data_IF_941391344763
#
_entry.id   IF_941391344763
#
_cell.length_a   1.000
_cell.length_b   1.000
_cell.length_c   1.000
_cell.angle_alpha   90.00
_cell.angle_beta   90.00
_cell.angle_gamma   90.00
#
_symmetry.space_group_name_H-M   'P 1'
#
loop_
_entity.id
_entity.type
_entity.pdbx_description
1 polymer ?
#
# COMPACT_ATOMS: atom_id res chain seq x y z
N UNK A 1 -63.38 -13.79 -6.10
CA UNK A 1 -62.48 -12.93 -5.75
C UNK A 1 -60.98 -13.55 -5.70
N UNK A 2 -59.56 -13.45 -6.67
CA UNK A 2 -58.66 -12.95 -6.75
C UNK A 2 -57.79 -12.73 -5.34
N UNK A 3 -56.77 -13.24 -5.05
CA UNK A 3 -55.56 -13.01 -6.15
C UNK A 3 -54.39 -13.91 -6.17
N UNK A 4 -54.02 -13.88 -7.49
CA UNK A 4 -52.20 -14.43 -8.13
C UNK A 4 -51.46 -13.22 -7.91
N UNK A 5 -50.31 -13.93 -7.45
CA UNK A 5 -48.92 -13.48 -7.73
C UNK A 5 -47.69 -13.25 -6.49
N UNK A 6 -46.73 -13.61 -6.49
CA UNK A 6 -46.22 -13.62 -7.40
C UNK A 6 -44.22 -14.27 -6.49
N UNK A 7 -44.13 -15.56 -7.25
CA UNK A 7 -42.49 -15.36 -7.90
C UNK A 7 -41.77 -14.43 -8.29
N UNK A 8 -40.75 -13.98 -7.50
CA UNK A 8 -39.77 -12.58 -8.26
C UNK A 8 -39.63 -12.36 -7.37
N UNK A 9 -37.91 -12.03 -7.20
CA UNK A 9 -36.96 -11.46 -6.92
C UNK A 9 -35.46 -12.77 -6.59
N UNK A 10 -34.96 -12.92 -7.69
CA UNK A 10 -33.52 -13.16 -7.85
C UNK A 10 -33.12 -13.54 -9.00
N UNK A 11 -32.93 -12.10 -9.69
CA UNK A 11 -32.34 -11.91 -10.81
C UNK A 11 -31.53 -10.38 -10.76
N UNK A 12 -30.75 -9.95 -9.99
CA UNK A 12 -29.90 -9.16 -10.11
C UNK A 12 -28.55 -9.22 -10.37
N UNK A 13 -27.80 -10.45 -9.40
CA UNK A 13 -26.51 -10.80 -9.53
C UNK A 13 -25.66 -11.32 -10.96
N UNK A 14 -26.78 -11.44 -12.02
CA UNK A 14 -25.72 -12.04 -12.96
C UNK A 14 -25.43 -11.35 -13.89
N UNK A 15 -25.71 -9.65 -13.63
CA UNK A 15 -25.34 -8.58 -14.90
C UNK A 15 -23.79 -8.92 -14.56
N UNK A 16 -23.32 -8.60 -13.40
CA UNK A 16 -22.40 -7.83 -13.44
C UNK A 16 -20.81 -8.90 -13.97
N UNK A 17 -21.24 -10.14 -14.22
CA UNK A 17 -20.24 -11.13 -14.38
C UNK A 17 -20.20 -10.81 -16.21
N UNK A 18 -20.91 -10.04 -16.76
CA UNK A 18 -20.82 -9.95 -18.42
C UNK A 18 -19.93 -8.82 -19.09
N UNK A 19 -19.59 -7.95 -17.78
CA UNK A 19 -18.76 -7.20 -18.09
C UNK A 19 -16.90 -7.22 -19.05
N UNK A 20 -16.76 -7.60 -20.02
CA UNK A 20 -16.10 -7.62 -21.08
C UNK A 20 -15.01 -9.19 -20.97
N UNK A 21 -15.20 -9.96 -22.00
CA UNK A 21 -14.21 -10.82 -22.51
C UNK A 21 -12.46 -9.99 -23.27
N UNK A 22 -12.24 -8.82 -22.85
CA UNK A 22 -10.96 -7.92 -23.50
C UNK A 22 -10.19 -9.22 -22.38
N UNK A 23 -9.30 -9.38 -23.54
CA UNK A 23 -7.90 -9.67 -23.51
C UNK A 23 -7.24 -8.70 -22.07
N UNK A 24 -7.01 -9.21 -20.68
CA UNK A 24 -7.23 -8.30 -19.42
C UNK A 24 -4.98 -8.65 -19.67
N UNK A 25 -4.70 -7.71 -20.22
CA UNK A 25 -2.84 -7.82 -20.37
C UNK A 25 -3.12 -6.65 -19.02
N UNK A 26 -3.11 -7.81 -17.65
CA UNK A 26 -3.03 -6.82 -16.33
C UNK A 26 -1.08 -7.06 -16.35
N UNK A 27 -0.69 -6.18 -15.64
CA UNK A 27 0.83 -6.49 -15.48
C UNK A 27 1.10 -7.39 -14.50
N UNK A 28 2.50 -7.42 -14.35
CA UNK A 28 3.12 -8.58 -13.20
C UNK A 28 3.81 -7.76 -12.34
N UNK A 29 2.82 -7.87 -11.07
CA UNK A 29 3.15 -7.67 -9.74
C UNK A 29 4.37 -8.32 -9.30
N UNK A 30 5.84 -8.29 -9.50
CA UNK A 30 6.76 -9.25 -9.11
C UNK A 30 7.09 -9.31 -7.84
N UNK A 31 6.93 -8.02 -7.26
CA UNK A 31 7.44 -7.76 -6.13
C UNK A 31 6.29 -7.26 -4.85
N UNK A 32 6.69 -7.29 -3.48
CA UNK A 32 5.45 -6.64 -2.71
C UNK A 32 6.03 -5.39 -2.35
N UNK A 33 7.25 -5.43 -2.17
CA UNK A 33 7.67 -4.20 -1.71
C UNK A 33 8.57 -3.07 -2.65
N UNK A 34 9.72 -4.02 -3.50
CA UNK A 34 9.90 -3.44 -4.32
C UNK A 34 9.10 -3.11 -5.38
N UNK A 35 9.26 -1.35 -6.22
CA UNK A 35 8.75 -1.29 -7.16
C UNK A 35 9.14 -1.26 -8.59
N UNK A 36 8.86 -1.58 -9.83
CA UNK A 36 9.49 -1.29 -11.20
C UNK A 36 9.05 0.03 -11.09
N UNK A 37 10.54 0.25 -12.38
CA UNK A 37 11.07 1.28 -12.85
C UNK A 37 10.08 1.60 -14.09
N UNK A 38 9.40 0.63 -14.59
CA UNK A 38 8.75 0.23 -16.41
C UNK A 38 7.56 1.06 -15.77
N UNK A 39 7.25 2.31 -16.83
CA UNK A 39 6.03 3.34 -16.69
C UNK A 39 4.49 2.42 -17.46
N UNK A 40 3.28 2.30 -17.03
CA UNK A 40 2.27 1.87 -17.90
C UNK A 40 2.30 2.66 -18.85
N UNK A 41 2.13 2.47 -20.53
CA UNK A 41 1.62 2.48 -21.51
C UNK A 41 0.81 3.82 -21.52
N UNK A 42 0.95 4.88 -22.39
CA UNK A 42 0.08 6.06 -22.74
C UNK A 42 -1.38 5.47 -22.75
N UNK A 43 -2.53 5.98 -21.72
CA UNK A 43 -3.82 5.76 -22.17
C UNK A 43 -4.27 4.34 -21.35
N UNK A 44 -3.35 3.66 -21.40
CA UNK A 44 -3.43 2.11 -20.34
C UNK A 44 -3.81 2.62 -18.52
N UNK A 45 -4.67 1.34 -18.34
CA UNK A 45 -5.18 1.61 -16.78
C UNK A 45 -5.09 -0.05 -16.29
N UNK A 46 -4.79 0.24 -15.00
CA UNK A 46 -4.85 -1.21 -14.07
C UNK A 46 -5.51 -1.01 -13.11
N UNK A 47 -5.96 -2.24 -12.37
CA UNK A 47 -6.87 -1.76 -10.90
C UNK A 47 -6.24 -3.36 -10.09
N UNK A 48 -5.09 -2.69 -8.90
CA UNK A 48 -5.44 -3.67 -8.04
C UNK A 48 -5.60 -3.91 -6.93
N UNK A 49 -5.96 -4.97 -6.57
CA UNK A 49 -6.64 -4.91 -4.75
C UNK A 49 -5.50 -5.30 -3.65
N UNK A 50 -4.90 -4.85 -2.78
CA UNK A 50 -4.41 -5.71 -1.66
C UNK A 50 -5.31 -5.99 -0.73
N UNK A 51 -4.53 -7.69 0.16
CA UNK A 51 -4.88 -7.73 1.45
C UNK A 51 -3.71 -7.63 1.81
N UNK A 52 -3.26 -6.96 3.05
CA UNK A 52 -2.01 -7.58 3.56
C UNK A 52 -2.14 -7.60 5.34
N UNK A 53 -2.19 -8.96 5.64
CA UNK A 53 -2.46 -9.73 7.23
C UNK A 53 -1.44 -9.52 7.77
N UNK A 54 -1.11 -8.76 8.65
CA UNK A 54 -0.11 -8.30 9.93
C UNK A 54 -0.36 -9.11 11.52
N UNK A 55 0.40 -9.49 11.70
CA UNK A 55 0.33 -10.31 13.22
C UNK A 55 1.28 -10.11 13.82
N UNK A 56 1.23 -9.94 15.38
CA UNK A 56 2.67 -10.31 16.46
C UNK A 56 2.83 -8.68 16.80
N UNK A 57 3.09 -8.90 17.95
CA UNK A 57 3.75 -7.07 18.72
C UNK A 57 4.57 -7.98 19.88
N UNK A 58 5.70 -7.18 20.09
CA UNK A 58 6.47 -7.83 21.60
C UNK A 58 5.67 -7.12 22.69
N UNK A 59 4.60 -7.26 22.70
CA UNK A 59 3.71 -6.81 23.92
C UNK A 59 2.03 -7.25 23.40
N UNK A 60 1.69 -7.94 24.11
CA UNK A 60 -0.13 -7.59 24.13
C UNK A 60 -0.68 -8.77 22.81
N UNK A 61 -1.74 -8.93 22.26
CA UNK A 61 -2.17 -9.19 21.04
C UNK A 61 -2.37 -8.48 19.85
N UNK A 62 -2.07 -8.79 18.94
CA UNK A 62 -2.22 -7.73 17.53
C UNK A 62 -2.43 -8.78 16.44
N UNK A 63 -3.26 -8.26 15.90
CA UNK A 63 -3.98 -8.95 14.81
C UNK A 63 -4.67 -7.54 13.82
N UNK A 64 -4.21 -7.37 12.41
CA UNK A 64 -4.44 -6.43 11.83
C UNK A 64 -4.90 -7.06 9.82
N UNK A 65 -5.48 -6.95 9.39
CA UNK A 65 -5.49 -6.73 7.97
C UNK A 65 -5.56 -5.37 6.86
N UNK A 66 -4.71 -4.98 6.48
CA UNK A 66 -4.86 -4.25 5.35
C UNK A 66 -5.17 -4.16 4.05
N UNK A 67 -6.48 -3.50 3.73
CA UNK A 67 -6.94 -3.25 2.35
C UNK A 67 -6.02 -1.79 1.78
N UNK A 68 -5.97 -2.14 0.46
CA UNK A 68 -5.17 -1.49 -0.69
C UNK A 68 -6.23 -1.65 -1.64
N UNK A 69 -6.89 -0.70 -2.57
CA UNK A 69 -7.60 -0.44 -3.52
C UNK A 69 -6.62 0.62 -4.58
N UNK A 70 -6.20 0.04 -5.76
CA UNK A 70 -5.17 0.82 -6.46
C UNK A 70 -5.84 0.87 -7.48
N UNK A 71 -5.32 2.07 -8.22
CA UNK A 71 -6.02 2.78 -9.74
C UNK A 71 -4.91 3.21 -10.48
N UNK A 72 -4.03 2.55 -11.37
CA UNK A 72 -2.84 2.79 -11.76
C UNK A 72 -3.53 3.31 -13.38
N UNK A 73 -2.37 4.85 -13.78
CA UNK A 73 -3.07 5.12 -15.23
C UNK A 73 -1.94 5.37 -16.12
N UNK A 74 -1.75 5.30 -16.96
CA UNK A 74 -0.41 5.68 -17.98
C UNK A 74 -1.04 7.05 -18.54
N UNK A 75 -0.47 8.39 -18.53
CA UNK A 75 -0.49 9.70 -18.18
C UNK A 75 0.48 9.99 -19.82
N UNK A 76 1.22 9.32 -20.26
CA UNK A 76 2.10 9.33 -21.34
C UNK A 76 2.77 8.34 -21.04
N UNK A 77 3.43 7.79 -22.02
CA UNK A 77 4.80 6.62 -21.80
C UNK A 77 5.82 6.74 -21.06
N UNK A 78 6.23 7.65 -20.41
CA UNK A 78 7.22 8.10 -19.34
C UNK A 78 6.78 8.31 -18.03
N UNK A 79 4.98 8.99 -17.79
CA UNK A 79 4.67 9.47 -17.11
C UNK A 79 3.66 8.62 -16.43
N UNK A 80 3.55 7.77 -15.18
CA UNK A 80 2.57 6.61 -14.82
C UNK A 80 2.28 7.43 -13.35
N UNK A 81 0.42 7.67 -13.51
CA UNK A 81 0.03 8.64 -12.14
C UNK A 81 -1.05 7.31 -11.44
N UNK A 82 -1.02 7.16 -9.90
CA UNK A 82 -2.22 6.20 -9.44
C UNK A 82 -2.84 6.77 -8.21
N UNK A 83 -3.61 6.52 -8.01
CA UNK A 83 -4.61 6.83 -7.08
C UNK A 83 -4.83 5.24 -5.81
N UNK A 84 -4.79 5.69 -4.33
CA UNK A 84 -5.24 4.73 -3.33
C UNK A 84 -6.24 4.93 -2.65
N UNK A 85 -6.97 4.10 -2.35
CA UNK A 85 -8.05 4.23 -0.68
C UNK A 85 -7.57 2.74 -0.26
N UNK A 86 -6.91 3.01 0.71
CA UNK A 86 -6.66 2.13 2.09
C UNK A 86 -8.05 2.37 2.79
N UNK A 87 -7.82 0.76 3.46
CA UNK A 87 -8.93 0.20 4.46
C UNK A 87 -8.22 -0.27 5.46
N UNK A 88 -8.51 -1.11 6.57
CA UNK A 88 -7.72 -1.86 7.61
C UNK A 88 -9.07 -2.26 8.33
N UNK A 89 -8.71 -3.39 8.93
CA UNK A 89 -9.06 -4.14 10.05
C UNK A 89 -8.28 -4.57 11.06
N UNK A 90 -8.80 -4.22 12.15
CA UNK A 90 -8.09 -4.79 13.37
C UNK A 90 -8.46 -5.27 14.60
N UNK A 91 -7.89 -5.98 15.28
CA UNK A 91 -8.07 -6.78 16.82
C UNK A 91 -6.77 -6.54 17.53
N UNK A 92 -6.83 -5.72 18.59
CA UNK A 92 -5.79 -5.46 19.78
C UNK A 92 -6.09 -5.49 20.71
N UNK A 93 -5.57 -6.32 21.84
CA UNK A 93 -5.58 -6.09 23.84
C UNK A 93 -4.15 -6.40 23.61
N UNK A 94 -4.33 -5.27 24.79
CA UNK A 94 -3.30 -5.66 25.96
C UNK A 94 -1.83 -4.77 25.46
N UNK A 95 -1.75 -4.14 24.01
CA UNK A 95 -0.68 -3.48 23.75
C UNK A 95 -0.08 -2.52 24.22
N UNK A 96 1.42 -2.39 24.51
CA UNK A 96 2.09 -1.72 25.00
C UNK A 96 3.06 -1.05 23.87
N UNK A 97 2.68 0.54 23.21
CA UNK A 97 3.46 0.92 21.95
C UNK A 97 3.92 2.07 22.70
N UNK A 98 5.40 2.19 22.96
CA UNK A 98 6.89 3.03 22.83
C UNK A 98 6.25 3.49 24.80
N UNK A 99 6.15 2.63 25.32
CA UNK A 99 5.43 2.69 26.47
C UNK A 99 4.05 2.96 27.11
N UNK A 100 3.36 3.41 26.28
CA UNK A 100 1.81 3.72 26.51
C UNK A 100 0.85 2.60 25.84
N UNK A 101 -0.19 2.94 26.75
CA UNK A 101 -1.08 1.54 26.40
C UNK A 101 -2.58 2.45 25.98
N UNK A 102 -2.60 2.23 24.63
CA UNK A 102 -3.57 2.96 23.53
C UNK A 102 -4.77 2.34 24.20
N UNK A 103 -5.21 1.39 24.25
CA UNK A 103 -6.53 0.89 25.29
C UNK A 103 -6.57 -0.01 23.76
N UNK A 104 -7.42 -0.88 24.04
CA UNK A 104 -8.01 -2.61 22.98
C UNK A 104 -9.05 -1.80 21.76
N UNK A 105 -8.55 -2.32 20.88
CA UNK A 105 -9.45 -1.84 19.23
C UNK A 105 -9.73 -2.98 18.74
N UNK A 106 -10.96 -3.33 18.48
CA UNK A 106 -11.78 -3.76 17.59
C UNK A 106 -12.17 -3.51 15.98
N UNK A 107 -12.45 -4.13 14.61
CA UNK A 107 -13.36 -3.62 14.19
C UNK A 107 -13.02 -4.61 12.45
N UNK A 108 -13.52 -5.06 12.10
CA UNK A 108 -13.40 -5.68 10.91
C UNK A 108 -12.75 -4.82 9.56
N UNK A 109 -13.80 -3.26 9.73
CA UNK A 109 -12.90 -3.03 8.63
C UNK A 109 -13.44 -1.10 8.63
N UNK A 110 -12.71 -0.64 8.69
CA UNK A 110 -12.68 1.46 8.67
C UNK A 110 -11.92 2.05 7.43
N UNK A 111 -11.94 2.51 7.04
CA UNK A 111 -11.77 3.64 5.59
C UNK A 111 -10.58 4.26 6.64
N UNK A 112 -8.98 3.92 6.08
CA UNK A 112 -7.84 3.94 7.19
C UNK A 112 -6.85 5.29 6.51
N UNK A 113 -7.00 5.32 4.98
CA UNK A 113 -6.44 6.47 4.07
C UNK A 113 -6.40 6.67 2.66
N UNK A 114 -6.05 7.82 2.07
CA UNK A 114 -5.94 8.16 0.89
C UNK A 114 -4.61 7.84 0.41
N UNK A 115 -3.46 8.22 -0.78
CA UNK A 115 -2.34 7.66 -1.57
C UNK A 115 -2.72 8.03 -2.73
N UNK A 116 -1.99 9.14 -3.32
CA UNK A 116 -1.50 9.62 -4.49
C UNK A 116 0.21 9.41 -5.01
N UNK A 117 0.37 8.78 -6.23
CA UNK A 117 1.65 8.50 -6.61
C UNK A 117 1.78 9.26 -8.23
N UNK A 118 2.90 9.47 -8.31
CA UNK A 118 3.63 9.54 -9.87
C UNK A 118 5.14 8.94 -9.93
N UNK A 119 4.92 8.23 -10.76
CA UNK A 119 6.29 7.75 -11.39
C UNK A 119 6.34 8.23 -12.74
N UNK A 120 8.14 8.88 -12.92
CA UNK A 120 8.11 9.26 -14.21
C UNK A 120 9.28 8.43 -14.41
N UNK A 121 9.27 7.83 -15.73
CA UNK A 121 10.64 6.63 -16.19
C UNK A 121 11.78 8.14 -17.13
N UNK A 122 13.12 8.24 -16.38
CA UNK A 122 14.07 8.45 -17.14
C UNK A 122 14.56 7.40 -18.45
N UNK A 123 14.69 6.57 -18.26
CA UNK A 123 15.12 5.43 -18.99
C UNK A 123 13.95 4.04 -18.58
N UNK A 124 13.35 3.25 -19.86
CA UNK A 124 12.60 2.06 -19.79
C UNK A 124 13.29 0.75 -19.80
N UNK A 125 13.56 -0.32 -19.66
CA UNK A 125 14.18 -1.46 -19.14
C UNK A 125 13.73 -1.96 -20.86
N UNK A 126 12.72 -2.07 -21.33
CA UNK A 126 12.55 -2.15 -22.61
C UNK A 126 13.39 -1.57 -23.85
N UNK A 127 13.78 -0.57 -23.94
CA UNK A 127 14.30 0.27 -24.76
C UNK A 127 15.98 0.37 -24.56
N UNK A 128 16.24 1.02 -22.99
CA UNK A 128 17.53 1.50 -23.10
C UNK A 128 18.25 0.84 -21.71
N UNK A 129 18.19 -1.12 -22.00
CA UNK A 129 18.88 -1.81 -21.15
C UNK A 129 18.70 -1.67 -19.93
N UNK A 130 18.44 -0.74 -19.51
CA UNK A 130 18.13 -0.48 -17.94
C UNK A 130 16.78 0.42 -17.48
N UNK A 131 16.36 0.28 -16.85
CA UNK A 131 14.98 1.29 -16.32
C UNK A 131 15.54 2.05 -15.40
N UNK A 132 15.15 3.20 -15.23
CA UNK A 132 15.48 4.55 -14.18
C UNK A 132 14.48 5.29 -13.93
N UNK A 133 13.76 5.03 -12.91
CA UNK A 133 12.30 6.49 -12.82
C UNK A 133 12.44 7.01 -11.53
N UNK A 134 12.31 8.06 -11.55
CA UNK A 134 11.89 8.68 -10.30
C UNK A 134 10.32 8.40 -9.35
N UNK A 135 10.16 8.17 -8.08
CA UNK A 135 8.46 7.91 -8.07
C UNK A 135 8.03 8.87 -6.67
N UNK A 136 7.19 9.41 -6.98
CA UNK A 136 6.87 10.41 -5.73
C UNK A 136 5.21 10.17 -5.24
N UNK A 137 5.30 9.91 -4.10
CA UNK A 137 3.86 9.29 -2.97
C UNK A 137 3.61 10.69 -2.00
N UNK A 138 2.54 10.73 -1.74
CA UNK A 138 1.19 11.29 -1.26
C UNK A 138 0.81 10.50 -0.54
N UNK A 139 0.59 10.41 1.12
CA UNK A 139 -0.42 10.41 1.29
C UNK A 139 -1.09 10.66 2.35
N UNK A 140 -2.61 10.40 3.05
CA UNK A 140 -2.74 10.89 4.20
C UNK A 140 -4.05 9.65 4.91
N UNK A 141 -3.71 9.57 6.09
CA UNK A 141 -3.83 8.15 6.85
C UNK A 141 -4.14 8.81 8.03
N UNK A 142 -5.92 8.10 8.07
CA UNK A 142 -6.46 9.23 9.42
C UNK A 142 -6.70 7.60 10.80
N UNK A 143 -5.96 6.46 10.66
CA UNK A 143 -6.00 5.43 11.64
C UNK A 143 -4.48 5.16 11.52
N UNK A 144 -4.21 5.01 12.65
CA UNK A 144 -2.88 4.69 13.38
C UNK A 144 -2.19 2.82 13.06
N UNK A 145 -1.81 2.64 12.51
CA UNK A 145 -1.69 1.24 11.96
C UNK A 145 -1.45 0.47 12.76
N UNK A 146 -0.44 0.97 13.53
CA UNK A 146 0.26 0.06 14.92
C UNK A 146 -1.03 0.17 15.92
N UNK A 147 -1.86 0.68 17.09
CA UNK A 147 -2.75 1.26 17.65
C UNK A 147 -4.20 1.21 17.25
N UNK A 148 -4.71 1.29 15.91
CA UNK A 148 -5.70 1.16 15.74
C UNK A 148 -6.85 2.50 16.13
N UNK A 149 -5.74 3.42 16.52
CA UNK A 149 -6.81 4.72 17.11
C UNK A 149 -6.68 5.90 15.89
N UNK A 150 -7.46 6.71 16.15
CA UNK A 150 -7.54 7.91 15.18
C UNK A 150 -6.07 8.45 15.27
N UNK A 151 -5.45 8.84 14.54
CA UNK A 151 -4.11 9.79 13.81
C UNK A 151 -4.18 10.03 12.44
N UNK A 152 -3.88 11.45 12.35
CA UNK A 152 -3.97 12.37 10.89
C UNK A 152 -2.61 11.85 10.78
N UNK A 153 -2.18 11.62 9.83
CA UNK A 153 -0.35 11.24 9.53
C UNK A 153 -0.70 11.96 7.82
N UNK A 154 0.38 12.44 7.73
CA UNK A 154 1.04 12.95 6.04
C UNK A 154 1.92 12.36 5.93
N UNK A 155 2.27 11.31 4.71
CA UNK A 155 3.46 11.39 4.82
C UNK A 155 3.50 11.55 3.04
N UNK A 156 4.92 11.89 2.92
CA UNK A 156 5.79 11.97 1.86
C UNK A 156 6.64 11.33 1.26
N UNK A 157 6.60 10.10 0.16
CA UNK A 157 7.95 9.72 -0.57
C UNK A 157 8.82 9.68 -1.49
N UNK A 158 9.86 9.84 -1.99
CA UNK A 158 10.42 9.90 -2.62
C UNK A 158 11.46 9.15 -2.91
N UNK A 159 11.22 8.20 -4.19
CA UNK A 159 11.94 7.01 -4.48
C UNK A 159 12.78 7.27 -6.10
N UNK A 160 13.93 7.08 -5.95
CA UNK A 160 14.75 6.02 -6.95
C UNK A 160 14.67 4.65 -7.35
N UNK A 161 13.92 4.45 -8.61
CA UNK A 161 13.96 3.23 -8.67
C UNK A 161 14.68 2.83 -9.85
N UNK A 162 15.58 1.45 -9.78
CA UNK A 162 16.15 1.10 -10.78
C UNK A 162 15.80 -0.44 -11.44
N UNK A 163 15.64 -1.24 -12.69
CA UNK A 163 15.09 -2.28 -12.88
C UNK A 163 16.02 -2.62 -14.18
N UNK A 164 15.98 -4.03 -14.26
CA UNK A 164 16.83 -4.53 -15.78
C UNK A 164 16.55 -5.78 -15.40
N UNK A 165 16.07 -6.08 -17.07
CA UNK A 165 16.20 -7.23 -17.87
C UNK A 165 17.33 -8.19 -18.28
N UNK A 166 17.53 -9.36 -17.53
CA UNK A 166 18.33 -10.50 -18.01
C UNK A 166 17.48 -11.55 -19.07
N UNK A 167 18.28 -12.46 -19.50
CA UNK A 167 17.75 -13.58 -20.29
C UNK A 167 16.33 -13.14 -20.68
N UNK A 168 16.25 -12.62 -21.65
CA UNK A 168 15.12 -11.82 -22.64
C UNK A 168 14.14 -11.84 -21.75
N UNK A 169 14.35 -11.02 -20.38
CA UNK A 169 13.18 -10.57 -19.43
C UNK A 169 12.59 -11.78 -18.33
N UNK A 170 13.47 -13.55 -18.56
CA UNK A 170 13.24 -14.08 -17.69
C UNK A 170 13.80 -14.22 -16.27
N UNK A 171 14.83 -13.46 -16.09
CA UNK A 171 14.96 -12.41 -14.70
C UNK A 171 15.03 -11.16 -14.93
N UNK A 172 14.47 -10.66 -13.89
CA UNK A 172 13.98 -9.10 -13.70
C UNK A 172 15.06 -9.12 -11.98
N UNK A 173 15.70 -8.05 -12.35
CA UNK A 173 15.90 -7.59 -11.37
C UNK A 173 15.13 -5.83 -10.83
N UNK A 174 15.06 -5.59 -9.82
CA UNK A 174 14.68 -4.17 -9.21
C UNK A 174 15.58 -4.08 -8.46
N UNK A 175 15.35 -2.39 -7.84
CA UNK A 175 16.29 -1.75 -6.96
C UNK A 175 15.20 -0.77 -6.55
N UNK A 176 15.52 -0.18 -5.35
CA UNK A 176 14.96 1.25 -4.90
C UNK A 176 15.79 1.30 -3.72
N UNK A 177 15.83 3.13 -3.72
CA UNK A 177 16.60 3.76 -2.43
C UNK A 177 15.36 4.87 -2.92
N UNK A 178 15.22 5.85 -1.64
CA UNK A 178 14.56 6.93 -0.85
C UNK A 178 14.41 7.35 0.67
N UNK A 179 13.94 8.27 0.53
CA UNK A 179 13.48 9.01 1.25
C UNK A 179 12.15 9.38 1.80
N UNK A 180 11.63 9.53 3.12
CA UNK A 180 10.54 10.18 3.39
C UNK A 180 10.10 10.95 4.26
N UNK A 181 9.21 11.49 4.59
CA UNK A 181 8.74 12.20 5.83
C UNK A 181 7.17 12.46 6.04
N UNK A 182 7.21 12.16 7.31
CA UNK A 182 5.97 12.30 8.27
C UNK A 182 5.52 13.31 8.83
N UNK A 183 4.42 13.91 8.81
CA UNK A 183 3.81 14.53 9.91
C UNK A 183 3.08 13.80 10.55
N UNK A 184 2.72 13.71 11.54
CA UNK A 184 1.38 12.90 12.27
C UNK A 184 0.67 13.40 13.35
N UNK A 185 -0.62 13.43 13.85
CA UNK A 185 -0.89 14.04 14.86
C UNK A 185 -2.18 13.53 15.38
N UNK A 186 -2.10 13.21 16.79
CA UNK A 186 -2.91 12.24 17.30
C UNK A 186 -3.90 13.25 18.14
N UNK A 187 -5.07 13.35 18.15
CA UNK A 187 -6.28 13.33 19.34
C UNK A 187 -5.94 12.96 20.63
N UNK A 188 -6.43 13.36 21.44
CA UNK A 188 -6.82 12.99 23.33
C UNK A 188 -7.00 11.89 23.08
N UNK A 189 -6.79 10.30 23.62
CA UNK A 189 -7.68 9.31 23.89
C UNK A 189 -7.85 9.49 25.86
N UNK A 190 -9.26 8.62 25.72
CA UNK A 190 -9.41 8.29 27.28
C UNK A 190 -8.77 7.18 27.98
N UNK A 191 -7.01 7.16 28.59
CA UNK A 191 -6.54 6.44 28.76
C UNK A 191 -7.08 5.31 30.03
N UNK A 192 -6.93 4.19 29.75
CA UNK A 192 -7.77 3.35 30.65
C UNK A 192 -7.06 2.45 32.10
N UNK A 193 -5.61 3.56 32.48
CA UNK A 193 -5.10 3.44 33.51
C UNK A 193 -4.61 4.55 33.72
N UNK A 194 -4.55 5.40 35.01
CA UNK A 194 -3.92 6.64 35.76
C UNK A 194 -2.37 5.97 35.64
N UNK A 195 -1.35 7.12 35.57
CA UNK A 195 -0.07 7.32 35.31
C UNK A 195 0.44 7.07 33.99
N UNK A 196 -0.14 7.44 33.05
CA UNK A 196 0.29 7.33 31.82
C UNK A 196 0.06 8.60 30.54
N UNK A 197 1.04 8.77 30.09
CA UNK A 197 0.51 10.38 29.51
C UNK A 197 0.29 9.67 28.10
N UNK A 198 -0.67 10.67 27.57
CA UNK A 198 -0.71 10.59 26.19
C UNK A 198 -0.72 11.48 26.00
N UNK A 199 0.63 11.74 24.67
CA UNK A 199 1.23 13.42 24.12
C UNK A 199 0.30 13.48 22.85
N UNK A 200 -0.18 14.64 22.88
CA UNK A 200 -0.93 15.36 21.64
C UNK A 200 -0.45 15.80 20.79
N UNK A 201 1.05 16.31 21.18
CA UNK A 201 2.45 16.59 20.52
C UNK A 201 2.34 16.29 18.83
N UNK A 202 2.54 17.30 18.22
CA UNK A 202 2.81 16.40 16.58
C UNK A 202 4.72 16.04 16.38
N UNK A 203 4.57 14.31 15.81
CA UNK A 203 5.32 13.90 15.34
C UNK A 203 6.00 14.08 13.89
N UNK A 204 7.13 14.26 13.66
CA UNK A 204 7.95 14.56 12.64
C UNK A 204 8.89 13.21 12.64
N UNK A 205 8.99 12.60 11.40
CA UNK A 205 10.22 11.72 11.31
C UNK A 205 10.45 11.79 9.83
N UNK A 206 12.00 11.72 9.62
CA UNK A 206 12.37 11.53 8.60
C UNK A 206 13.10 9.82 8.31
N UNK A 207 12.39 9.15 6.90
CA UNK A 207 12.94 7.77 6.79
C UNK A 207 13.93 7.89 5.92
N UNK A 208 14.90 6.45 5.66
CA UNK A 208 15.40 6.12 4.35
C UNK A 208 15.13 4.76 4.30
N UNK A 209 14.96 4.42 2.78
CA UNK A 209 14.47 2.90 2.15
C UNK A 209 15.46 2.88 1.32
N UNK A 210 15.57 1.61 1.46
CA UNK A 210 16.67 0.96 0.66
C UNK A 210 15.99 -0.83 0.52
N UNK A 211 16.15 -1.11 -0.99
CA UNK A 211 15.43 -2.42 -1.36
C UNK A 211 16.18 -3.05 -2.65
N UNK A 212 15.74 -3.83 -3.00
CA UNK A 212 16.60 -4.92 -4.25
C UNK A 212 15.62 -6.14 -3.97
N UNK A 213 14.97 -6.70 -5.55
CA UNK A 213 14.83 -7.47 -5.46
C UNK A 213 15.20 -8.87 -7.04
N UNK A 214 14.83 -9.98 -7.08
CA UNK A 214 15.24 -10.65 -8.29
C UNK A 214 13.86 -11.70 -8.28
N UNK A 215 13.62 -11.49 -9.66
CA UNK A 215 12.53 -12.46 -9.75
C UNK A 215 13.02 -13.20 -11.32
N UNK A 216 12.20 -14.29 -11.43
CA UNK A 216 12.78 -15.53 -12.20
C UNK A 216 11.28 -16.19 -12.92
N UNK A 217 10.92 -16.10 -14.05
CA UNK A 217 9.93 -16.93 -14.62
C UNK A 217 10.50 -17.97 -14.91
N UNK A 218 9.46 -19.08 -14.68
CA UNK A 218 10.03 -20.26 -14.70
C UNK A 218 9.24 -20.98 -15.85
N UNK A 219 7.91 -20.14 -16.37
CA UNK A 219 6.98 -20.97 -17.35
C UNK A 219 5.98 -19.45 -17.58
N UNK A 220 5.38 -19.57 -19.10
CA UNK A 220 4.55 -17.80 -19.19
C UNK A 220 3.71 -17.45 -18.02
N UNK A 221 3.71 -16.27 -17.61
CA UNK A 221 2.92 -15.49 -16.48
C UNK A 221 3.08 -16.27 -15.54
N UNK A 222 4.33 -16.97 -14.61
CA UNK A 222 4.50 -18.28 -13.74
C UNK A 222 5.80 -17.73 -13.40
N UNK A 223 6.32 -16.96 -11.89
CA UNK A 223 7.63 -16.48 -11.38
C UNK A 223 7.75 -17.15 -10.16
N UNK A 224 8.88 -16.66 -9.43
CA UNK A 224 9.50 -16.93 -8.60
C UNK A 224 10.48 -15.77 -7.82
N UNK A 225 9.91 -14.84 -7.10
CA UNK A 225 10.37 -13.49 -6.27
C UNK A 225 11.14 -13.47 -5.10
N UNK A 226 12.15 -13.51 -4.45
CA UNK A 226 12.53 -12.60 -3.60
C UNK A 226 12.89 -11.25 -3.01
N UNK A 227 12.68 -10.46 -2.56
CA UNK A 227 13.10 -9.34 -2.00
C UNK A 227 13.77 -8.97 -0.71
N UNK A 228 14.69 -7.94 -0.37
CA UNK A 228 15.39 -7.52 0.72
C UNK A 228 15.05 -5.99 0.60
N UNK A 229 14.40 -5.40 1.64
CA UNK A 229 13.81 -4.34 2.00
C UNK A 229 13.98 -3.49 3.45
N UNK A 230 14.82 -2.51 3.53
CA UNK A 230 15.62 -2.09 4.67
C UNK A 230 14.54 -0.77 4.85
N UNK A 231 14.03 -0.62 5.47
CA UNK A 231 13.66 0.87 6.09
C UNK A 231 14.03 1.30 7.44
N UNK A 232 14.22 2.49 7.93
CA UNK A 232 14.74 3.20 9.23
C UNK A 232 13.68 4.23 9.60
N UNK A 233 13.28 4.77 9.70
CA UNK A 233 12.73 6.27 10.59
C UNK A 233 13.83 6.92 11.80
N UNK A 234 13.67 8.29 11.71
CA UNK A 234 14.03 8.89 12.57
C UNK A 234 12.74 10.00 12.97
N UNK A 235 12.81 9.97 14.22
CA UNK A 235 11.32 10.34 15.22
C UNK A 235 11.70 11.62 15.80
N UNK A 236 11.69 12.77 15.26
CA UNK A 236 11.88 13.49 16.63
C UNK A 236 11.05 14.40 16.85
N UNK A 237 10.45 14.42 18.42
CA UNK A 237 9.05 14.71 19.29
C UNK A 237 9.52 16.42 19.10
N UNK A 238 8.66 17.07 18.59
CA UNK A 238 8.69 18.57 18.24
C UNK A 238 7.80 19.21 19.54
N UNK A 239 7.89 18.95 20.77
CA UNK A 239 6.84 19.63 22.15
C UNK A 239 7.47 20.84 22.50
#
# INVERSE_FOLDING_TARGET
MRKRNGFGRIAVLSALLALGQSPVFADEQLFGHIKGAEPMPEGGMEVVGYATHRWDKGTGSYAATDYKLEVERGLTNRLTGALYLKGMGIDTQGLRIDGYMPGDQRYAFKLSGVEGSLKYAFLTPARDDIGIAAYLSFSKDWIDAHSGQDKDKYNMELKLLSQKYFLDGQVVWAANTGIGSTYAKRGAVALPYEGFEWTTDPEMEIEYMAGTGLSYRFAPNWYIGAEVFYETEFETEVG
#
